data_IF_850037467122
#
_entry.id   IF_850037467122
#
_cell.length_a   1.000
_cell.length_b   1.000
_cell.length_c   1.000
_cell.angle_alpha   90.00
_cell.angle_beta   90.00
_cell.angle_gamma   90.00
#
_symmetry.space_group_name_H-M   'P 1'
#
loop_
_entity.id
_entity.type
_entity.pdbx_description
1 polymer ?
#
# COMPACT_ATOMS: atom_id res chain seq x y z
N UNK A 1 5.39 34.27 15.60
CA UNK A 1 5.33 34.05 14.23
C UNK A 1 5.26 32.33 14.10
N UNK A 2 4.19 31.74 14.15
CA UNK A 2 3.97 29.82 13.38
C UNK A 2 4.53 29.06 13.79
N UNK A 3 4.89 28.46 15.03
CA UNK A 3 4.24 27.15 15.08
C UNK A 3 3.96 26.24 13.78
N UNK A 4 5.41 25.06 13.20
CA UNK A 4 5.28 24.91 12.40
C UNK A 4 3.87 23.97 12.65
N UNK A 5 3.05 23.24 11.41
CA UNK A 5 1.61 22.01 11.61
C UNK A 5 2.77 20.99 11.13
N UNK A 6 3.22 20.27 12.10
CA UNK A 6 3.32 18.82 12.41
C UNK A 6 1.69 18.16 12.62
N UNK A 7 0.92 18.11 11.50
CA UNK A 7 -0.37 17.32 11.46
C UNK A 7 0.19 16.19 11.50
N UNK A 8 -0.22 15.16 12.20
CA UNK A 8 -0.51 13.29 12.57
C UNK A 8 -0.79 12.87 11.54
N UNK A 9 0.15 12.69 10.55
CA UNK A 9 -0.70 11.81 9.04
C UNK A 9 -1.40 10.70 9.84
N UNK A 10 -2.83 10.97 10.14
CA UNK A 10 -4.27 10.02 10.46
C UNK A 10 -4.10 9.15 8.79
N UNK A 11 -3.45 8.06 8.89
CA UNK A 11 -3.70 7.05 7.60
C UNK A 11 -5.06 7.19 7.53
N UNK A 12 -5.52 7.94 6.32
CA UNK A 12 -6.72 7.82 5.57
C UNK A 12 -6.99 6.77 5.10
N UNK A 13 -7.80 5.88 5.38
CA UNK A 13 -7.85 4.19 4.81
C UNK A 13 -9.70 4.94 4.47
N UNK A 14 -10.19 4.59 2.84
CA UNK A 14 -11.09 4.45 2.61
C UNK A 14 -11.55 3.14 2.35
N UNK A 15 -13.31 3.01 2.25
CA UNK A 15 -13.94 1.93 2.09
C UNK A 15 -14.70 1.58 0.94
N UNK A 16 -15.37 0.74 0.41
CA UNK A 16 -16.11 0.47 -0.18
C UNK A 16 -16.65 -0.90 -0.24
N UNK A 17 -17.79 -1.28 -1.26
CA UNK A 17 -18.73 -2.78 -0.76
C UNK A 17 -18.38 -3.39 -1.54
N UNK A 18 -18.11 -2.89 -2.74
CA UNK A 18 -17.39 -3.95 -4.24
C UNK A 18 -16.37 -3.88 -4.27
N UNK A 19 -15.29 -4.88 -4.62
CA UNK A 19 -13.48 -5.17 -5.05
C UNK A 19 -13.50 -4.21 -6.25
N UNK A 20 -14.77 -3.79 -7.16
CA UNK A 20 -14.52 -2.87 -8.20
C UNK A 20 -14.27 -1.60 -7.75
N UNK A 21 -15.25 -1.14 -7.11
CA UNK A 21 -15.09 0.10 -6.36
C UNK A 21 -13.83 0.37 -5.72
N UNK A 22 -13.24 -0.89 -4.81
CA UNK A 22 -12.17 -0.66 -4.28
C UNK A 22 -10.95 -0.40 -5.06
N UNK A 23 -10.76 -1.09 -6.23
CA UNK A 23 -10.14 -0.97 -6.63
C UNK A 23 -10.19 0.42 -7.71
N UNK A 24 -10.89 1.15 -7.65
CA UNK A 24 -10.98 2.20 -8.89
C UNK A 24 -10.62 3.61 -7.85
N UNK A 25 -10.98 3.13 -6.25
CA UNK A 25 -10.61 4.16 -5.37
C UNK A 25 -9.10 4.38 -4.90
N UNK A 26 -8.63 2.92 -5.18
CA UNK A 26 -7.10 2.47 -4.62
C UNK A 26 -5.99 3.62 -5.66
N UNK A 27 -6.78 3.11 -6.83
CA UNK A 27 -5.93 4.30 -8.27
C UNK A 27 -6.48 5.60 -8.27
N UNK A 28 -7.98 6.37 -7.83
CA UNK A 28 -7.82 7.72 -7.79
C UNK A 28 -7.23 8.30 -6.75
N UNK A 29 -7.01 7.65 -5.35
CA UNK A 29 -6.30 8.13 -4.30
C UNK A 29 -4.98 8.15 -4.49
N UNK A 30 -4.21 7.25 -5.33
CA UNK A 30 -2.63 7.03 -5.56
C UNK A 30 -2.87 7.97 -6.78
N UNK A 31 -3.01 8.18 -7.78
CA UNK A 31 -3.29 9.36 -8.58
C UNK A 31 -3.33 10.88 -7.89
N UNK A 32 -4.35 10.90 -6.99
CA UNK A 32 -4.12 12.40 -6.43
C UNK A 32 -2.93 12.71 -5.55
N UNK A 33 -2.48 11.68 -5.04
CA UNK A 33 -1.67 11.86 -3.85
C UNK A 33 -0.10 11.95 -5.21
N UNK A 34 -0.21 11.53 -6.21
CA UNK A 34 0.83 11.82 -7.28
C UNK A 34 0.69 13.22 -7.69
N UNK A 35 -0.19 14.08 -7.76
CA UNK A 35 0.08 15.39 -8.63
C UNK A 35 0.90 16.42 -7.66
N UNK A 36 1.67 15.98 -6.90
CA UNK A 36 2.61 17.17 -5.70
C UNK A 36 3.92 16.68 -7.06
N UNK A 37 4.45 18.24 -6.61
CA UNK A 37 5.84 18.55 -7.25
C UNK A 37 7.29 17.67 -6.67
N UNK A 38 7.13 17.17 -5.47
CA UNK A 38 8.32 16.62 -4.78
C UNK A 38 7.65 14.84 -4.60
N UNK A 39 6.93 14.17 -5.89
CA UNK A 39 6.54 13.17 -5.72
C UNK A 39 8.36 12.05 -5.92
N UNK A 40 8.17 10.85 -5.04
CA UNK A 40 9.38 10.26 -5.03
C UNK A 40 9.34 9.30 -6.18
N UNK A 41 10.28 8.48 -6.60
CA UNK A 41 10.40 7.50 -7.82
C UNK A 41 9.48 6.15 -7.44
N UNK A 42 8.85 6.29 -8.44
CA UNK A 42 8.19 4.97 -8.30
C UNK A 42 8.84 3.60 -9.28
N UNK A 43 8.32 2.23 -8.88
CA UNK A 43 8.74 1.23 -9.62
C UNK A 43 7.30 0.37 -10.12
N UNK A 44 7.31 0.24 -11.38
CA UNK A 44 6.62 -0.45 -12.08
C UNK A 44 6.15 -2.09 -11.70
N UNK A 45 5.43 -2.68 -10.81
CA UNK A 45 5.89 -3.92 -10.53
C UNK A 45 4.17 -4.76 -11.14
N UNK A 46 4.27 -6.13 -11.40
CA UNK A 46 3.58 -6.75 -12.04
C UNK A 46 2.68 -7.63 -11.07
N UNK A 47 1.40 -7.46 -10.04
CA UNK A 47 0.60 -8.12 -9.63
C UNK A 47 -0.50 -8.85 -10.23
N UNK A 48 -1.22 -9.66 -9.08
CA UNK A 48 -2.54 -10.74 -9.81
C UNK A 48 -3.58 -9.57 -9.96
N UNK A 49 -3.12 -8.48 -9.95
CA UNK A 49 -4.53 -7.55 -10.00
C UNK A 49 -3.96 -6.48 -11.03
N UNK A 50 -3.12 -6.74 -12.41
CA UNK A 50 -2.32 -6.18 -13.04
C UNK A 50 -0.98 -5.31 -12.97
N UNK A 51 -0.45 -4.49 -13.56
CA UNK A 51 0.12 -3.53 -13.26
C UNK A 51 -0.15 -2.31 -11.93
N UNK A 52 0.94 -2.17 -11.66
CA UNK A 52 1.22 -1.25 -10.50
C UNK A 52 2.11 -0.40 -10.03
N UNK A 53 2.15 0.80 -10.14
CA UNK A 53 3.10 1.41 -9.72
C UNK A 53 3.46 2.20 -8.00
N UNK A 54 4.96 1.88 -7.23
CA UNK A 54 4.78 1.80 -6.15
C UNK A 54 5.99 2.76 -5.82
N UNK A 55 5.63 3.84 -4.83
CA UNK A 55 7.00 4.54 -4.25
C UNK A 55 7.02 3.97 -2.94
N UNK A 56 8.37 5.18 -2.15
CA UNK A 56 8.15 5.01 -1.09
C UNK A 56 6.93 5.74 -0.12
N UNK A 57 6.38 5.46 1.07
CA UNK A 57 5.31 6.00 1.72
C UNK A 57 4.08 5.39 0.96
N UNK A 58 3.97 4.71 -0.26
CA UNK A 58 2.88 4.25 -0.53
C UNK A 58 1.80 2.98 0.54
N UNK A 59 0.58 3.32 -0.01
CA UNK A 59 0.09 2.28 0.88
C UNK A 59 -0.21 0.86 0.45
N UNK A 60 0.06 -0.33 0.72
CA UNK A 60 -0.07 -1.82 0.28
C UNK A 60 -1.04 -2.56 1.10
N UNK A 61 -1.61 -2.98 0.43
CA UNK A 61 -2.43 -4.46 0.61
C UNK A 61 -1.78 -5.60 0.05
N UNK A 62 -2.07 -6.46 1.54
CA UNK A 62 -1.77 -7.74 1.01
C UNK A 62 -2.77 -8.90 0.58
N UNK A 63 -2.72 -9.29 -0.53
CA UNK A 63 -4.19 -10.11 -0.86
C UNK A 63 -4.17 -11.50 -0.93
N UNK A 64 -3.18 -12.46 -0.04
CA UNK A 64 -2.96 -13.62 0.11
C UNK A 64 -2.41 -14.25 1.52
N UNK A 65 -2.89 -15.00 2.51
CA UNK A 65 -1.47 -15.39 3.40
C UNK A 65 -0.55 -16.23 3.03
N UNK A 66 0.45 -15.87 3.47
CA UNK A 66 1.97 -16.14 3.20
C UNK A 66 2.67 -16.30 4.96
N UNK A 67 2.83 -17.76 4.61
CA UNK A 67 3.75 -18.11 6.47
C UNK A 67 5.16 -17.46 6.15
N UNK A 68 5.55 -17.27 5.28
CA UNK A 68 7.03 -17.29 4.63
C UNK A 68 7.51 -15.84 5.11
N UNK A 69 6.40 -14.69 4.23
CA UNK A 69 6.82 -13.54 5.17
C UNK A 69 5.96 -13.40 6.06
N UNK A 70 5.31 -13.98 6.28
CA UNK A 70 4.38 -13.84 7.96
C UNK A 70 3.19 -12.66 7.66
N UNK A 71 2.48 -12.88 6.04
CA UNK A 71 1.47 -11.78 6.09
C UNK A 71 0.25 -12.64 5.83
N UNK A 72 -0.97 -11.85 6.08
CA UNK A 72 -2.11 -12.47 6.06
C UNK A 72 -3.23 -11.48 4.84
N UNK A 73 -4.08 -12.19 3.94
CA UNK A 73 -5.19 -11.49 3.65
C UNK A 73 -5.55 -10.26 3.91
N UNK A 74 -5.30 -8.89 3.47
CA UNK A 74 -6.05 -8.25 4.12
C UNK A 74 -5.16 -7.54 5.52
N UNK A 75 -3.71 -7.83 5.56
CA UNK A 75 -2.97 -6.94 6.15
C UNK A 75 -2.62 -5.29 5.22
N UNK A 76 -2.39 -4.47 5.69
CA UNK A 76 -2.32 -3.27 5.31
C UNK A 76 -0.21 -2.76 6.22
N UNK A 77 0.32 -2.03 5.42
CA UNK A 77 1.11 -1.38 5.53
C UNK A 77 1.89 -0.07 4.68
N UNK A 78 3.16 0.47 5.02
CA UNK A 78 3.48 1.13 4.07
C UNK A 78 4.69 0.88 3.38
N UNK A 79 4.71 1.23 2.45
CA UNK A 79 6.30 0.86 1.25
C UNK A 79 7.16 1.77 2.10
N UNK A 80 8.51 1.11 2.74
CA UNK A 80 9.44 2.12 2.90
C UNK A 80 10.80 2.26 1.77
N UNK A 81 10.43 1.07 0.86
CA UNK A 81 11.44 0.84 -0.38
C UNK A 81 10.67 0.17 -1.34
N UNK A 82 10.56 0.72 -2.95
CA UNK A 82 10.29 -0.05 -4.16
C UNK A 82 11.04 0.00 -4.92
N UNK A 83 12.22 -1.34 -4.96
CA UNK A 83 12.75 -1.65 -6.50
C UNK A 83 12.72 -2.61 -6.74
N UNK A 84 13.35 -2.99 -7.82
CA UNK A 84 12.59 -3.94 -9.19
C UNK A 84 12.57 -5.44 -8.33
N UNK A 85 13.66 -6.01 -7.36
CA UNK A 85 13.95 -6.70 -7.12
C UNK A 85 13.45 -7.55 -5.64
N UNK A 86 13.14 -6.28 -4.83
CA UNK A 86 12.60 -6.23 -3.39
C UNK A 86 11.80 -4.99 -3.17
N UNK A 87 10.80 -5.32 -2.22
CA UNK A 87 9.80 -4.66 -1.77
C UNK A 87 10.10 -4.72 -0.31
N UNK A 88 10.45 -3.52 0.42
CA UNK A 88 10.06 -3.46 2.08
C UNK A 88 9.02 -2.84 2.44
N UNK A 89 8.21 -3.38 2.91
CA UNK A 89 7.10 -2.56 3.76
C UNK A 89 6.66 -2.86 5.17
N UNK A 90 6.36 -1.99 5.87
CA UNK A 90 6.10 -1.77 7.39
C UNK A 90 4.80 -2.16 7.34
N UNK A 91 4.57 -3.52 8.01
CA UNK A 91 3.34 -3.74 8.48
C UNK A 91 2.64 -2.62 9.65
N UNK A 92 1.17 -1.95 9.64
CA UNK A 92 0.49 -1.55 10.76
C UNK A 92 0.15 -2.76 11.67
N UNK A 93 -0.04 -2.33 12.84
CA UNK A 93 0.36 -2.85 13.89
C UNK A 93 1.07 -2.59 15.05
N UNK A 94 1.20 -2.93 15.82
CA UNK A 94 1.63 -2.48 17.49
C UNK A 94 3.01 -2.75 17.12
N UNK A 95 3.56 -4.02 16.56
CA UNK A 95 5.24 -4.25 16.79
C UNK A 95 5.90 -3.79 15.15
N UNK A 96 5.21 -2.95 14.40
CA UNK A 96 5.08 -1.97 13.50
C UNK A 96 6.36 -3.33 12.15
N UNK A 97 6.49 -4.15 11.81
CA UNK A 97 7.05 -5.11 11.68
C UNK A 97 7.58 -5.09 10.42
N UNK A 98 8.94 -4.97 9.53
CA UNK A 98 9.32 -4.98 8.21
C UNK A 98 8.99 -6.00 7.77
N UNK A 99 8.60 -6.14 6.40
CA UNK A 99 8.46 -7.69 5.77
C UNK A 99 9.50 -6.79 4.27
N UNK A 100 10.30 -7.70 3.68
CA UNK A 100 10.46 -7.91 2.52
C UNK A 100 10.36 -8.90 1.41
N UNK A 101 10.13 -8.77 -0.20
CA UNK A 101 9.89 -9.97 -0.77
C UNK A 101 10.12 -9.08 -1.95
N UNK A 102 10.53 -10.17 -2.62
CA UNK A 102 10.49 -9.88 -4.27
C UNK A 102 9.61 -10.35 -5.17
N UNK A 103 9.20 -9.13 -5.66
CA UNK A 103 7.75 -8.81 -6.32
C UNK A 103 7.94 -9.88 -7.60
N UNK A 104 8.85 -10.44 -8.00
CA UNK A 104 8.76 -11.44 -9.13
C UNK A 104 8.65 -12.22 -9.04
N UNK A 105 8.57 -12.62 -7.22
CA UNK A 105 7.84 -14.05 -6.89
C UNK A 105 6.72 -14.13 -6.23
N UNK A 106 6.80 -12.77 -5.30
CA UNK A 106 5.37 -13.20 -4.88
C UNK A 106 4.60 -11.66 -5.57
N UNK A 107 3.10 -11.82 -6.02
CA UNK A 107 2.55 -10.76 -7.05
C UNK A 107 1.11 -10.52 -6.41
N UNK A 108 0.93 -11.23 -4.89
CA UNK A 108 -0.43 -11.10 -4.06
C UNK A 108 -0.39 -9.78 -3.26
N UNK A 109 -0.36 -8.99 -3.60
CA UNK A 109 -0.37 -7.44 -3.06
C UNK A 109 -0.98 -6.18 -4.27
N UNK A 110 -1.38 -5.49 -3.59
CA UNK A 110 -1.95 -3.93 -4.13
C UNK A 110 -1.79 -2.55 -3.70
N UNK A 111 -2.43 -1.89 -3.90
CA UNK A 111 -2.46 -0.66 -3.53
C UNK A 111 -3.44 -0.92 -2.07
N UNK A 112 -3.05 -0.08 -0.92
CA UNK A 112 -3.94 -0.21 0.21
C UNK A 112 -4.76 1.03 0.61
N UNK A 113 -5.06 1.99 0.06
CA UNK A 113 -5.89 2.94 0.15
C UNK A 113 -7.09 2.99 0.61
N UNK A 114 -7.69 1.93 0.02
CA UNK A 114 -9.18 1.48 0.22
C UNK A 114 -9.22 0.06 0.43
N UNK A 115 -10.22 -0.37 1.19
CA UNK A 115 -10.58 -1.77 1.11
C UNK A 115 -11.65 -1.56 1.65
N UNK A 116 -12.40 -3.28 1.23
CA UNK A 116 -14.06 -3.59 1.26
C UNK A 116 -14.24 -3.51 3.15
N UNK A 117 -15.65 -3.29 2.93
CA UNK A 117 -15.79 -3.63 4.32
C UNK A 117 -16.78 -4.58 4.14
N UNK A 118 -17.08 -5.41 4.89
CA UNK A 118 -17.55 -6.52 4.91
C UNK A 118 -18.29 -6.59 6.46
N UNK A 119 -20.23 -6.49 6.18
CA UNK A 119 -20.75 -6.05 7.74
C UNK A 119 -20.15 -7.46 8.42
N UNK A 120 -20.11 -7.09 9.41
CA UNK A 120 -20.17 -8.13 10.66
C UNK A 120 -21.19 -9.14 10.97
#
# INVERSE_FOLDING_TARGET
>A
MDVAAKGTSKSRLAFAHKRKDVHALNQAIRDALRSGDDAPPETLFTTDTGKRAFATDDRIVFTRNDKDIGVKNGMLGTVVKAESGEIAVKLDGDTNRLVHFDPRSFRTFDHGYAVTIHKS
#
